data_IF_218238491747
#
_entry.id   IF_218238491747
#
_cell.length_a   1.000
_cell.length_b   1.000
_cell.length_c   1.000
_cell.angle_alpha   90.00
_cell.angle_beta   90.00
_cell.angle_gamma   90.00
#
_symmetry.space_group_name_H-M   'P 1'
#
loop_
_entity.id
_entity.type
_entity.pdbx_description
1 polymer ?
#
# COMPACT_ATOMS: atom_id res chain seq x y z
N UNK A 1 -12.60 -21.51 -68.30
CA UNK A 1 -13.22 -21.26 -67.15
C UNK A 1 -12.40 -19.80 -67.56
N UNK A 2 -13.57 -18.52 -67.20
CA UNK A 2 -13.15 -17.19 -67.65
C UNK A 2 -12.02 -16.28 -66.48
N UNK A 3 -11.69 -15.45 -67.12
CA UNK A 3 -10.77 -14.87 -65.93
C UNK A 3 -11.30 -14.21 -65.14
N UNK A 4 -12.55 -13.79 -65.19
CA UNK A 4 -13.82 -13.54 -64.34
C UNK A 4 -13.91 -13.86 -63.37
N UNK A 5 -14.42 -15.60 -63.43
CA UNK A 5 -14.23 -16.24 -62.14
C UNK A 5 -12.99 -16.72 -61.82
N UNK A 6 -12.12 -16.40 -61.95
CA UNK A 6 -10.75 -16.76 -60.92
C UNK A 6 -10.51 -14.95 -60.56
N UNK A 7 -10.88 -13.66 -60.80
CA UNK A 7 -10.81 -12.62 -60.25
C UNK A 7 -11.81 -12.58 -59.35
N UNK A 8 -12.63 -13.19 -59.26
CA UNK A 8 -13.93 -13.62 -58.26
C UNK A 8 -13.20 -14.65 -56.92
N UNK A 9 -13.02 -15.49 -57.43
CA UNK A 9 -12.26 -16.12 -55.96
C UNK A 9 -10.94 -15.76 -55.45
N UNK A 10 -10.53 -14.57 -56.32
CA UNK A 10 -9.32 -14.24 -55.38
C UNK A 10 -9.38 -13.33 -54.76
N UNK A 11 -10.84 -11.89 -54.97
CA UNK A 11 -11.56 -11.57 -54.02
C UNK A 11 -11.70 -11.85 -52.78
N UNK A 12 -12.58 -13.52 -53.18
CA UNK A 12 -13.18 -14.00 -51.75
C UNK A 12 -12.35 -14.77 -50.75
N UNK A 13 -11.43 -15.24 -51.61
CA UNK A 13 -10.03 -15.54 -50.70
C UNK A 13 -9.55 -14.22 -49.68
N UNK A 14 -9.61 -13.41 -50.44
CA UNK A 14 -9.07 -11.92 -49.68
C UNK A 14 -9.87 -11.63 -48.51
N UNK A 15 -11.55 -11.54 -49.25
CA UNK A 15 -12.18 -10.95 -47.97
C UNK A 15 -12.19 -12.17 -46.70
N UNK A 16 -11.92 -13.02 -46.87
CA UNK A 16 -11.98 -14.16 -46.31
C UNK A 16 -10.89 -13.66 -45.01
N UNK A 17 -9.53 -13.91 -45.73
CA UNK A 17 -8.24 -13.87 -44.90
C UNK A 17 -8.30 -12.25 -44.30
N UNK A 18 -9.07 -11.37 -44.47
CA UNK A 18 -8.99 -10.16 -44.01
C UNK A 18 -10.20 -10.35 -42.89
N UNK A 19 -11.29 -11.13 -42.98
CA UNK A 19 -12.56 -11.69 -42.00
C UNK A 19 -11.32 -12.40 -40.84
N UNK A 20 -10.45 -13.19 -41.12
CA UNK A 20 -10.05 -14.02 -40.42
C UNK A 20 -9.25 -13.57 -39.43
N UNK A 21 -8.10 -12.37 -39.95
CA UNK A 21 -7.20 -11.49 -39.41
C UNK A 21 -7.59 -10.52 -38.59
N UNK A 22 -8.78 -10.18 -38.82
CA UNK A 22 -9.59 -9.03 -37.82
C UNK A 22 -10.05 -9.78 -36.63
N UNK A 23 -9.65 -11.48 -36.51
CA UNK A 23 -10.24 -11.99 -34.75
C UNK A 23 -8.87 -12.18 -34.68
N UNK A 24 -8.05 -11.43 -34.78
CA UNK A 24 -6.12 -11.90 -34.55
C UNK A 24 -5.76 -10.82 -33.23
N UNK A 25 -7.05 -10.17 -32.66
CA UNK A 25 -6.58 -9.48 -31.56
C UNK A 25 -6.03 -10.09 -29.87
N UNK A 26 -5.31 -9.40 -29.40
CA UNK A 26 -4.75 -9.71 -28.16
C UNK A 26 -5.87 -10.31 -27.20
N UNK A 27 -5.71 -11.70 -27.11
CA UNK A 27 -6.38 -12.31 -26.08
C UNK A 27 -6.27 -11.85 -24.72
N UNK A 28 -7.52 -11.14 -24.21
CA UNK A 28 -7.14 -11.07 -22.73
C UNK A 28 -8.17 -11.92 -22.07
N UNK A 29 -7.65 -12.27 -20.68
CA UNK A 29 -7.82 -13.20 -19.85
C UNK A 29 -9.55 -12.83 -19.31
N UNK A 30 -10.10 -13.60 -19.44
CA UNK A 30 -11.51 -13.58 -19.00
C UNK A 30 -11.77 -14.47 -17.69
N UNK A 31 -12.69 -13.99 -16.79
CA UNK A 31 -13.23 -15.33 -15.95
C UNK A 31 -14.31 -16.45 -16.21
N UNK A 32 -13.35 -17.64 -16.58
CA UNK A 32 -14.31 -19.29 -17.60
C UNK A 32 -14.75 -20.03 -16.10
N UNK A 33 -14.84 -19.45 -15.13
CA UNK A 33 -15.39 -19.90 -13.50
C UNK A 33 -14.66 -21.02 -13.24
N UNK A 34 -13.27 -21.26 -13.90
CA UNK A 34 -11.97 -21.98 -13.39
C UNK A 34 -12.14 -21.84 -11.43
N UNK A 35 -11.20 -22.93 -10.99
CA UNK A 35 -11.11 -22.73 -9.69
C UNK A 35 -9.39 -21.51 -9.70
N UNK A 36 -9.95 -20.78 -8.71
CA UNK A 36 -8.83 -19.75 -8.41
C UNK A 36 -8.13 -20.06 -6.85
N UNK A 37 -7.12 -19.19 -6.85
CA UNK A 37 -6.36 -19.18 -5.03
C UNK A 37 -7.81 -18.21 -4.40
N UNK A 38 -8.11 -18.68 -3.61
CA UNK A 38 -9.35 -18.17 -2.41
C UNK A 38 -8.76 -17.23 -1.97
N UNK A 39 -7.48 -17.57 -1.76
CA UNK A 39 -6.89 -16.65 -0.28
C UNK A 39 -6.13 -15.37 -0.90
N UNK A 40 -5.56 -15.58 -2.63
CA UNK A 40 -5.15 -14.14 -3.14
C UNK A 40 -6.41 -13.49 -3.85
N UNK A 41 -7.70 -14.39 -3.87
CA UNK A 41 -9.02 -13.64 -4.26
C UNK A 41 -9.49 -12.73 -2.99
N UNK A 42 -9.29 -13.23 -2.19
CA UNK A 42 -9.97 -12.80 -0.98
C UNK A 42 -8.57 -11.53 -0.67
N UNK A 43 -7.79 -11.55 -0.65
CA UNK A 43 -6.82 -10.14 -0.49
C UNK A 43 -6.96 -9.17 -2.01
N UNK A 44 -6.88 -9.58 -3.28
CA UNK A 44 -7.22 -8.86 -4.19
C UNK A 44 -8.65 -7.99 -3.92
N UNK A 45 -9.48 -8.40 -3.29
CA UNK A 45 -10.64 -7.39 -2.83
C UNK A 45 -10.45 -6.66 -1.83
N UNK A 46 -9.71 -7.11 -0.63
CA UNK A 46 -9.27 -6.65 -0.07
C UNK A 46 -8.26 -5.08 -0.60
N UNK A 47 -7.88 -5.32 -1.39
CA UNK A 47 -6.42 -4.32 -2.17
C UNK A 47 -7.63 -3.00 -2.80
N UNK A 48 -8.70 -3.64 -3.54
CA UNK A 48 -9.66 -2.80 -4.60
C UNK A 48 -10.24 -2.12 -3.38
N UNK A 49 -10.73 -2.53 -2.03
CA UNK A 49 -11.77 -1.68 -1.32
C UNK A 49 -11.15 -0.63 -0.57
N UNK A 50 -9.69 -1.35 -0.39
CA UNK A 50 -8.54 -0.45 0.38
C UNK A 50 -7.97 0.95 -0.89
N UNK A 51 -7.96 0.65 -1.80
CA UNK A 51 -8.07 1.53 -2.65
C UNK A 51 -8.95 2.88 -3.15
N UNK A 52 -9.87 1.79 -2.96
CA UNK A 52 -11.62 3.00 -3.00
C UNK A 52 -11.70 3.56 -2.22
N UNK A 53 -11.17 3.60 -0.46
CA UNK A 53 -11.28 3.84 0.42
C UNK A 53 -10.31 5.08 0.63
N UNK A 54 -8.96 4.78 0.21
CA UNK A 54 -7.51 5.65 0.26
C UNK A 54 -7.96 7.02 -0.96
N UNK A 55 -8.27 6.49 -1.88
CA UNK A 55 -8.31 7.51 -2.99
C UNK A 55 -8.86 8.60 -2.60
N UNK A 56 -10.62 8.99 -2.70
CA UNK A 56 -11.14 9.70 -1.77
C UNK A 56 -10.37 10.63 -0.76
N UNK A 57 -9.71 10.11 0.16
CA UNK A 57 -8.83 10.46 1.47
C UNK A 57 -7.85 11.41 0.45
N UNK A 58 -7.00 10.65 0.25
CA UNK A 58 -5.90 11.34 -0.71
C UNK A 58 -6.36 12.78 -1.51
N UNK A 59 -7.46 12.60 -2.28
CA UNK A 59 -7.66 13.70 -2.73
C UNK A 59 -8.37 15.04 -1.76
N UNK A 60 -8.96 14.59 -0.96
CA UNK A 60 -9.09 15.25 0.70
C UNK A 60 -8.30 16.26 1.29
N UNK A 61 -6.95 14.85 1.42
CA UNK A 61 -6.12 15.84 1.91
C UNK A 61 -5.47 17.03 1.23
N UNK A 62 -5.81 17.09 -0.21
CA UNK A 62 -4.90 18.01 -1.36
C UNK A 62 -5.93 19.45 -0.49
N UNK A 63 -6.82 19.15 0.09
CA UNK A 63 -7.75 20.40 -0.03
C UNK A 63 -7.29 21.16 1.22
N UNK A 64 -6.04 21.18 2.26
CA UNK A 64 -5.12 21.69 3.24
C UNK A 64 -4.30 22.63 2.08
N UNK A 65 -3.93 22.27 1.33
CA UNK A 65 -3.27 23.10 0.75
C UNK A 65 -1.61 23.74 1.51
N UNK A 66 -1.75 22.55 2.00
CA UNK A 66 -1.02 22.83 3.22
C UNK A 66 0.55 23.40 2.25
N UNK A 67 1.17 24.76 3.29
CA UNK A 67 2.65 25.46 2.72
C UNK A 67 4.05 25.17 3.76
N UNK A 68 3.44 23.77 4.91
CA UNK A 68 4.39 23.22 5.16
C UNK A 68 5.18 22.40 4.93
N UNK A 69 4.78 22.00 3.90
CA UNK A 69 5.25 20.79 3.53
C UNK A 69 5.55 20.59 2.10
N UNK A 70 6.82 19.24 1.89
CA UNK A 70 6.91 19.45 0.41
C UNK A 70 5.97 18.66 -0.75
N UNK A 71 5.90 18.83 -1.85
CA UNK A 71 4.54 18.60 -2.43
C UNK A 71 5.03 17.38 -3.59
N UNK A 72 4.08 16.36 -3.84
CA UNK A 72 4.11 15.79 -5.12
C UNK A 72 2.40 15.67 -5.63
N UNK A 73 2.86 15.38 -7.14
CA UNK A 73 1.29 14.94 -8.08
C UNK A 73 0.97 13.62 -7.82
N UNK A 74 -0.43 14.05 -7.69
CA UNK A 74 -0.85 12.52 -7.55
C UNK A 74 -2.71 12.31 -8.58
N UNK A 75 -2.47 11.00 -9.01
CA UNK A 75 -3.87 11.19 -9.92
C UNK A 75 -5.48 10.87 -9.24
N UNK A 76 -6.33 11.01 -9.59
CA UNK A 76 -7.46 11.23 -9.41
C UNK A 76 -8.27 9.79 -9.63
N UNK A 77 -7.31 8.79 -9.70
CA UNK A 77 -7.36 7.22 -9.82
C UNK A 77 -6.51 6.67 -10.03
N UNK A 78 -6.72 5.74 -9.47
CA UNK A 78 -5.86 4.24 -9.23
C UNK A 78 -6.25 3.03 -10.55
N UNK A 79 -4.49 2.83 -10.83
CA UNK A 79 -4.95 1.38 -11.42
C UNK A 79 -4.14 0.48 -11.05
N UNK A 80 -4.53 -0.86 -12.28
CA UNK A 80 -4.08 -1.52 -11.50
C UNK A 80 -3.92 -2.88 -13.18
N UNK A 81 -3.31 -4.21 -13.10
CA UNK A 81 -3.24 -4.86 -13.94
C UNK A 81 -2.74 -6.13 -14.14
N UNK A 82 -2.79 -7.25 -14.92
CA UNK A 82 -2.96 -8.21 -14.48
C UNK A 82 -1.81 -9.01 -15.54
N UNK A 83 -1.17 -8.03 -16.23
CA UNK A 83 0.02 -8.41 -17.02
C UNK A 83 1.17 -9.08 -16.27
N UNK A 84 1.76 -9.89 -17.03
CA UNK A 84 2.92 -11.01 -16.49
C UNK A 84 2.33 -11.81 -15.58
N UNK A 85 1.11 -12.30 -14.84
CA UNK A 85 0.31 -12.82 -13.74
C UNK A 85 1.03 -13.81 -14.47
N UNK A 86 0.61 -15.27 -13.71
CA UNK A 86 0.43 -16.72 -14.28
C UNK A 86 -1.15 -16.79 -14.53
N UNK A 87 -1.75 -17.32 -15.56
CA UNK A 87 -2.74 -17.87 -16.15
C UNK A 87 -3.85 -17.98 -15.15
N UNK A 88 -3.99 -18.80 -14.18
CA UNK A 88 -4.71 -18.97 -13.14
C UNK A 88 -5.02 -17.35 -12.47
N UNK A 89 -3.24 -16.88 -11.91
CA UNK A 89 -3.56 -15.74 -11.33
C UNK A 89 -4.28 -14.54 -11.73
N UNK A 90 -4.26 -14.38 -13.42
CA UNK A 90 -5.14 -13.73 -14.16
C UNK A 90 -6.73 -13.47 -13.44
N UNK A 91 -6.87 -14.90 -13.89
CA UNK A 91 -8.29 -14.78 -13.50
C UNK A 91 -8.66 -14.45 -12.14
N UNK A 92 -7.96 -14.64 -10.86
CA UNK A 92 -8.50 -14.04 -9.90
C UNK A 92 -8.68 -12.33 -9.74
N UNK A 93 -7.40 -12.18 -10.51
CA UNK A 93 -7.66 -10.62 -10.76
C UNK A 93 -8.97 -10.39 -11.71
N UNK A 94 -9.09 -11.05 -12.80
CA UNK A 94 -10.53 -10.50 -13.17
C UNK A 94 -12.00 -10.44 -12.34
N UNK A 95 -12.00 -11.63 -11.94
CA UNK A 95 -12.76 -12.35 -10.52
C UNK A 95 -12.46 -11.11 -9.45
N UNK A 96 -12.41 -10.73 -9.27
CA UNK A 96 -11.88 -10.00 -8.19
C UNK A 96 -11.88 -8.37 -8.08
N UNK A 97 -11.47 -7.91 -9.48
CA UNK A 97 -11.43 -6.54 -9.62
C UNK A 97 -11.89 -5.75 -11.06
N UNK A 98 -12.20 -6.85 -12.39
CA UNK A 98 -12.72 -6.92 -13.61
C UNK A 98 -10.97 -6.62 -14.03
N UNK A 99 -10.13 -6.49 -13.45
CA UNK A 99 -8.65 -6.14 -14.02
C UNK A 99 -7.94 -7.91 -14.95
N UNK A 100 -7.97 -6.95 -15.87
CA UNK A 100 -7.05 -8.13 -17.08
C UNK A 100 -5.82 -7.69 -17.43
N UNK A 101 -5.09 -8.33 -18.51
CA UNK A 101 -3.55 -7.62 -19.03
C UNK A 101 -3.89 -6.16 -19.16
N UNK A 102 -4.99 -5.45 -19.67
CA UNK A 102 -4.88 -3.98 -19.70
C UNK A 102 -4.54 -3.55 -18.40
N UNK A 103 -4.39 -1.91 -18.35
CA UNK A 103 -4.69 -1.44 -17.20
C UNK A 103 -5.79 -0.62 -16.74
N UNK A 104 -6.37 -0.82 -15.65
CA UNK A 104 -8.22 -0.66 -15.45
C UNK A 104 -8.23 -0.17 -14.02
N UNK A 105 -8.44 1.07 -14.36
CA UNK A 105 -9.25 1.43 -13.06
C UNK A 105 -9.70 0.64 -11.91
N UNK A 106 -9.02 1.12 -10.85
CA UNK A 106 -9.66 0.35 -9.82
C UNK A 106 -9.97 1.31 -8.69
N UNK A 107 -9.50 2.34 -8.62
CA UNK A 107 -10.20 3.51 -7.80
C UNK A 107 -10.56 5.00 -7.98
N UNK A 108 -11.33 5.92 -8.12
CA UNK A 108 -11.29 6.72 -8.21
C UNK A 108 -11.93 8.23 -7.39
N UNK A 109 -11.26 9.25 -7.41
CA UNK A 109 -11.73 10.34 -6.32
C UNK A 109 -12.72 10.88 -6.68
N UNK A 110 -13.34 11.63 -6.30
CA UNK A 110 -14.95 12.45 -6.06
C UNK A 110 -14.14 13.46 -7.30
N UNK A 111 -14.73 13.60 -8.81
CA UNK A 111 -14.98 14.47 -9.47
C UNK A 111 -13.60 13.98 -10.59
N UNK A 112 -13.07 12.46 -10.90
CA UNK A 112 -12.61 12.16 -11.80
C UNK A 112 -13.17 11.90 -12.96
N UNK A 113 -12.62 12.07 -13.65
CA UNK A 113 -13.19 11.94 -15.02
C UNK A 113 -13.60 10.08 -15.72
N UNK A 114 -12.61 9.46 -14.88
CA UNK A 114 -12.52 8.11 -15.35
C UNK A 114 -13.66 7.18 -14.69
N UNK A 115 -13.96 5.99 -14.78
CA UNK A 115 -15.15 5.11 -13.81
C UNK A 115 -14.34 4.13 -13.46
N UNK A 116 -14.83 3.27 -12.66
CA UNK A 116 -14.11 1.72 -12.34
C UNK A 116 -14.02 0.80 -13.29
N UNK A 117 -13.10 0.21 -13.58
CA UNK A 117 -12.93 -1.00 -14.95
C UNK A 117 -12.79 0.06 -15.99
N UNK A 118 -13.26 1.58 -16.04
CA UNK A 118 -12.54 1.65 -17.82
C UNK A 118 -10.65 1.30 -17.59
N UNK A 119 -10.38 1.19 -19.17
CA UNK A 119 -9.49 0.58 -19.41
C UNK A 119 -8.45 1.24 -20.01
N UNK A 120 -7.09 1.68 -20.24
CA UNK A 120 -6.41 2.84 -20.16
C UNK A 120 -5.52 2.22 -21.66
N UNK A 121 -5.59 2.49 -22.61
CA UNK A 121 -5.17 1.99 -24.16
C UNK A 121 -3.86 3.02 -24.60
N UNK A 122 -3.81 4.29 -23.93
CA UNK A 122 -2.54 5.17 -24.32
C UNK A 122 -2.90 6.36 -22.93
N UNK A 123 -1.29 6.82 -23.09
CA UNK A 123 -1.36 8.02 -22.35
C UNK A 123 -0.52 9.13 -22.94
N UNK A 124 -0.55 10.11 -23.55
CA UNK A 124 -0.48 11.15 -23.56
C UNK A 124 0.21 11.68 -25.23
N UNK A 125 -0.85 10.25 -25.96
CA UNK A 125 -0.90 9.80 -27.42
C UNK A 125 -0.35 8.49 -27.30
N UNK A 126 0.70 8.18 -26.69
CA UNK A 126 1.67 7.17 -26.34
C UNK A 126 0.56 5.50 -26.08
N UNK A 127 0.58 5.09 -27.21
CA UNK A 127 0.08 3.77 -26.72
C UNK A 127 1.52 2.32 -26.61
N UNK A 128 1.25 1.50 -25.59
CA UNK A 128 1.77 0.50 -25.32
C UNK A 128 1.63 -0.86 -25.19
N UNK A 129 1.49 -2.03 -25.49
CA UNK A 129 1.11 -3.49 -25.11
C UNK A 129 1.28 -3.52 -24.26
N UNK A 130 2.64 -3.77 -23.25
CA UNK A 130 3.20 -3.93 -22.37
C UNK A 130 2.50 -2.84 -21.53
N UNK A 131 1.44 -3.01 -20.59
CA UNK A 131 0.87 -2.31 -19.29
C UNK A 131 2.04 -1.75 -18.18
N UNK A 132 3.16 -2.63 -17.98
CA UNK A 132 4.15 -1.60 -17.35
C UNK A 132 4.80 -0.56 -17.96
N UNK A 133 5.03 -0.74 -19.20
CA UNK A 133 6.15 0.04 -19.64
C UNK A 133 4.46 1.49 -19.81
N UNK A 134 3.47 1.09 -19.97
CA UNK A 134 2.32 2.27 -19.92
C UNK A 134 2.13 2.97 -18.56
N UNK A 135 2.53 2.01 -17.70
CA UNK A 135 2.45 2.54 -16.20
C UNK A 135 3.31 3.98 -16.08
N UNK A 136 4.89 3.45 -16.62
CA UNK A 136 5.71 4.17 -16.54
C UNK A 136 5.56 5.26 -17.22
N UNK A 137 4.73 5.35 -18.35
CA UNK A 137 4.35 6.68 -18.86
C UNK A 137 3.56 7.14 -18.27
N UNK A 138 2.13 6.99 -17.36
CA UNK A 138 1.23 7.16 -16.62
C UNK A 138 2.09 7.77 -15.61
N UNK A 139 3.59 7.58 -15.09
CA UNK A 139 4.14 8.15 -14.01
C UNK A 139 4.48 9.41 -14.33
N UNK A 140 5.30 9.33 -15.56
CA UNK A 140 5.55 10.44 -16.10
C UNK A 140 5.00 11.84 -16.27
N UNK A 141 3.82 11.22 -16.65
CA UNK A 141 2.83 12.35 -17.21
C UNK A 141 1.68 13.09 -15.58
N UNK A 142 2.06 12.00 -14.74
CA UNK A 142 1.75 12.58 -13.17
C UNK A 142 2.41 13.42 -13.24
N UNK A 143 3.88 13.45 -12.83
CA UNK A 143 4.65 13.85 -12.49
C UNK A 143 5.38 15.30 -13.44
N UNK A 144 4.61 15.45 -14.23
CA UNK A 144 4.85 16.75 -15.02
C UNK A 144 3.42 17.97 -13.81
N UNK A 145 2.49 17.45 -13.36
CA UNK A 145 1.66 18.11 -12.98
C UNK A 145 0.62 19.07 -13.64
N UNK A 146 0.79 18.53 -15.11
CA UNK A 146 -0.10 19.57 -15.76
C UNK A 146 -1.13 18.37 -16.67
N UNK A 147 -2.14 18.74 -17.10
CA UNK A 147 -3.07 18.37 -17.98
C UNK A 147 -2.35 17.57 -18.80
N UNK A 148 -3.28 16.41 -19.26
CA UNK A 148 -2.77 15.56 -20.09
C UNK A 148 -4.15 14.23 -20.63
N UNK A 149 -3.84 14.23 -22.16
CA UNK A 149 -4.89 13.02 -22.74
C UNK A 149 -4.75 11.29 -22.33
N UNK A 150 -5.88 10.74 -21.74
CA UNK A 150 -5.97 9.47 -22.04
C UNK A 150 -6.57 8.98 -22.59
N UNK A 151 -5.92 7.97 -23.55
CA UNK A 151 -7.28 7.22 -24.50
C UNK A 151 -7.89 5.93 -23.47
N UNK A 152 -8.88 5.88 -23.69
CA UNK A 152 -9.36 4.31 -23.51
C UNK A 152 -9.49 3.29 -24.40
N UNK A 153 -9.77 1.89 -23.74
CA UNK A 153 -10.14 0.88 -25.02
C UNK A 153 -11.74 0.93 -25.03
N UNK A 154 -12.59 1.84 -25.05
CA UNK A 154 -13.88 2.11 -25.26
C UNK A 154 -13.82 3.34 -26.61
N UNK A 155 -12.69 3.75 -27.17
CA UNK A 155 -12.69 4.69 -27.81
C UNK A 155 -12.82 6.25 -27.58
N UNK A 156 -12.93 6.48 -26.11
CA UNK A 156 -13.37 7.72 -25.64
C UNK A 156 -11.56 8.17 -25.01
N UNK A 157 -11.73 9.17 -25.39
CA UNK A 157 -10.69 10.68 -24.77
C UNK A 157 -11.00 11.72 -24.53
N UNK A 158 -10.11 11.31 -22.88
CA UNK A 158 -10.66 12.25 -21.53
C UNK A 158 -9.55 12.92 -21.55
N UNK A 159 -9.43 14.30 -21.12
CA UNK A 159 -8.22 14.85 -20.19
C UNK A 159 -8.43 14.47 -18.67
N UNK A 160 -7.19 14.01 -17.88
CA UNK A 160 -6.92 14.08 -17.20
C UNK A 160 -5.87 14.98 -16.32
N UNK A 161 -6.22 16.12 -14.71
CA UNK A 161 -5.09 16.88 -14.76
C UNK A 161 -4.73 16.04 -13.13
N UNK A 162 -3.50 16.07 -12.75
CA UNK A 162 -3.21 15.52 -11.05
C UNK A 162 -3.45 16.88 -10.22
N UNK A 163 -3.55 16.20 -9.60
CA UNK A 163 -3.38 17.66 -8.42
C UNK A 163 -2.29 17.21 -6.93
N UNK A 164 -1.96 18.41 -6.55
CA UNK A 164 -1.27 18.55 -5.38
C UNK A 164 -1.14 18.02 -4.37
N UNK A 165 -0.54 17.20 -3.89
CA UNK A 165 -0.57 16.95 -1.99
C UNK A 165 0.54 16.86 -1.31
N UNK A 166 0.62 16.69 0.10
CA UNK A 166 1.60 16.69 0.33
C UNK A 166 2.80 15.97 -0.02
N UNK A 167 3.56 15.10 0.47
CA UNK A 167 4.80 14.41 -0.01
C UNK A 167 4.41 12.89 0.97
N UNK A 168 4.55 11.70 0.81
CA UNK A 168 4.64 10.82 0.55
C UNK A 168 3.28 10.05 0.46
N UNK A 169 3.55 9.05 -0.98
CA UNK A 169 2.34 8.43 -1.21
C UNK A 169 2.08 7.45 -0.36
N UNK A 170 0.75 7.55 -0.16
CA UNK A 170 -0.09 6.34 0.39
C UNK A 170 -0.44 5.34 -0.25
N UNK A 171 0.60 3.76 -0.13
CA UNK A 171 -0.18 2.48 -1.06
C UNK A 171 -0.35 1.25 0.09
N UNK A 172 -0.94 0.50 -0.58
CA UNK A 172 -1.56 -1.10 -0.17
C UNK A 172 0.05 -1.96 -0.33
N UNK A 173 0.07 -2.98 0.34
CA UNK A 173 0.95 -4.04 -0.10
C UNK A 173 0.11 -4.41 -1.26
N UNK A 174 0.76 -5.40 -2.32
CA UNK A 174 0.31 -5.86 -3.26
C UNK A 174 -0.79 -7.69 -2.71
N UNK A 175 -1.34 -7.84 -3.24
CA UNK A 175 -2.39 -8.96 -2.94
C UNK A 175 -1.54 -10.40 -2.82
N UNK A 176 -0.35 -10.19 -3.42
CA UNK A 176 0.05 -11.61 -3.47
C UNK A 176 1.56 -11.50 -2.21
N UNK A 177 1.48 -10.04 -1.62
CA UNK A 177 1.90 -10.18 -0.32
C UNK A 177 1.56 -9.16 0.45
N UNK A 178 0.77 -9.77 0.70
CA UNK A 178 -0.39 -8.80 1.91
C UNK A 178 0.20 -8.11 3.12
N UNK A 179 1.07 -8.95 3.54
CA UNK A 179 1.42 -8.84 5.04
C UNK A 179 2.48 -7.76 4.81
N UNK A 180 3.36 -7.40 3.65
CA UNK A 180 4.15 -6.09 3.18
C UNK A 180 3.94 -4.83 3.76
N UNK A 181 5.18 -4.68 4.23
CA UNK A 181 5.07 -3.33 5.41
C UNK A 181 6.76 -2.49 4.54
N UNK A 182 6.29 -1.28 4.16
CA UNK A 182 8.14 -0.18 4.13
C UNK A 182 7.26 1.42 4.13
N UNK A 183 8.16 2.08 4.73
CA UNK A 183 8.28 3.13 5.49
C UNK A 183 9.47 3.93 4.75
N UNK A 184 8.52 4.65 3.79
CA UNK A 184 9.73 5.90 3.48
C UNK A 184 9.30 6.84 2.93
N UNK A 185 10.18 8.52 2.96
CA UNK A 185 9.64 9.78 2.62
C UNK A 185 9.79 10.09 1.60
N UNK A 186 9.07 9.27 0.29
CA UNK A 186 8.02 9.51 -0.70
C UNK A 186 7.18 8.60 -0.63
N UNK A 187 6.77 7.82 0.24
CA UNK A 187 6.03 6.54 -0.35
C UNK A 187 5.77 5.50 0.97
N UNK A 188 4.76 5.32 1.70
CA UNK A 188 4.55 4.36 2.69
C UNK A 188 4.03 3.09 1.88
N UNK A 189 3.94 1.99 1.90
CA UNK A 189 3.53 0.74 1.89
C UNK A 189 2.64 0.32 2.84
N UNK A 190 1.11 0.38 3.35
CA UNK A 190 0.82 -0.46 3.99
C UNK A 190 0.64 -1.94 4.41
N UNK A 191 0.85 -2.45 5.33
CA UNK A 191 -0.49 -3.98 5.11
C UNK A 191 -1.38 -3.91 4.52
N UNK A 192 -1.28 -5.11 4.14
CA UNK A 192 -3.05 -5.07 3.45
C UNK A 192 -4.23 -5.07 4.67
N UNK A 193 -4.05 -5.53 5.45
CA UNK A 193 -4.48 -6.10 6.92
C UNK A 193 -5.35 -4.52 7.17
N UNK A 194 -4.85 -3.53 6.90
CA UNK A 194 -5.14 -1.88 7.20
C UNK A 194 -6.96 -2.41 6.57
N UNK A 195 -7.01 -2.62 5.20
CA UNK A 195 -8.34 -2.29 4.53
C UNK A 195 -9.50 -3.67 5.13
N UNK A 196 -9.27 -4.56 6.20
CA UNK A 196 -9.57 -5.43 6.67
C UNK A 196 -10.39 -4.89 7.75
N UNK A 197 -10.13 -3.82 8.36
CA UNK A 197 -10.49 -3.41 9.80
C UNK A 197 -12.02 -2.09 9.02
N UNK A 198 -12.37 -2.16 7.53
CA UNK A 198 -13.93 -1.26 7.47
C UNK A 198 -13.20 0.07 7.33
N UNK A 199 -12.33 0.73 6.75
CA UNK A 199 -11.94 2.25 7.30
C UNK A 199 -12.99 3.04 6.79
N UNK A 200 -13.99 3.99 7.61
CA UNK A 200 -14.22 4.83 7.08
C UNK A 200 -13.96 5.73 6.52
N UNK A 201 -14.46 6.88 6.18
CA UNK A 201 -13.78 7.77 5.71
C UNK A 201 -12.70 8.63 6.09
N UNK A 202 -12.64 9.19 7.24
CA UNK A 202 -11.93 10.07 8.37
C UNK A 202 -11.07 8.67 8.77
N UNK A 203 -10.70 7.29 8.77
CA UNK A 203 -10.18 6.68 9.49
C UNK A 203 -9.59 6.17 8.20
N UNK A 204 -9.47 6.50 6.69
CA UNK A 204 -8.62 6.44 5.47
C UNK A 204 -8.36 7.73 5.23
N UNK A 205 -8.64 8.88 5.69
CA UNK A 205 -8.22 10.19 6.02
C UNK A 205 -6.88 9.85 6.69
N UNK A 206 -7.01 9.40 7.92
CA UNK A 206 -6.13 9.45 8.86
C UNK A 206 -4.97 8.88 8.28
N UNK A 207 -4.92 7.38 8.13
CA UNK A 207 -4.09 6.60 6.88
C UNK A 207 -3.57 7.65 6.10
N UNK A 208 -3.92 8.81 4.88
CA UNK A 208 -3.38 9.35 4.28
C UNK A 208 -2.42 10.52 4.84
N UNK A 209 -3.10 11.05 5.45
CA UNK A 209 -2.57 12.36 6.91
C UNK A 209 -1.28 11.66 7.70
N UNK A 210 -0.99 10.56 8.09
CA UNK A 210 -0.11 10.06 9.03
C UNK A 210 1.15 9.58 8.07
N UNK A 211 0.53 9.52 6.89
CA UNK A 211 1.49 8.99 5.87
C UNK A 211 2.02 9.93 5.68
N UNK A 212 1.52 11.35 4.99
CA UNK A 212 2.22 12.32 4.73
C UNK A 212 3.27 13.18 5.87
N UNK A 213 2.60 13.13 7.24
CA UNK A 213 3.25 13.19 8.51
C UNK A 213 4.85 12.42 8.67
N UNK A 214 4.36 11.06 8.59
CA UNK A 214 5.73 10.23 8.31
C UNK A 214 6.80 11.11 7.11
N UNK A 215 6.09 11.55 6.56
CA UNK A 215 7.16 11.75 5.58
C UNK A 215 8.25 13.05 5.44
N UNK A 216 6.73 13.61 5.97
CA UNK A 216 7.46 15.19 6.53
C UNK A 216 8.52 15.51 7.57
N UNK A 217 7.89 14.34 8.72
CA UNK A 217 8.55 14.72 10.33
C UNK A 217 9.50 14.03 10.08
N UNK A 218 9.81 12.63 9.80
CA UNK A 218 11.14 11.59 9.50
C UNK A 218 12.06 11.82 8.34
N UNK A 219 11.37 12.89 7.14
CA UNK A 219 12.10 12.88 5.59
C UNK A 219 13.47 13.05 5.92
N UNK A 220 13.84 14.26 6.35
CA UNK A 220 15.70 14.72 6.59
C UNK A 220 16.42 13.37 7.42
N UNK A 221 15.58 12.41 8.53
CA UNK A 221 16.27 11.67 9.24
C UNK A 221 16.26 10.50 8.16
N UNK A 222 15.44 9.94 7.70
CA UNK A 222 15.38 8.68 6.42
C UNK A 222 16.35 9.08 5.42
N UNK A 223 16.26 10.55 4.58
CA UNK A 223 17.10 10.69 3.69
C UNK A 223 18.51 10.66 4.24
N UNK A 224 18.89 11.28 5.69
CA UNK A 224 20.34 11.26 5.96
C UNK A 224 20.71 9.94 6.21
N UNK A 225 20.35 8.90 6.44
CA UNK A 225 20.30 7.45 6.39
C UNK A 225 20.67 6.56 4.97
N UNK A 226 19.57 7.17 4.33
CA UNK A 226 19.83 6.54 2.89
C UNK A 226 20.99 6.75 1.75
N UNK A 227 20.87 8.04 1.52
CA UNK A 227 22.38 8.92 1.42
C UNK A 227 23.75 8.27 1.68
N UNK A 228 23.83 8.42 3.42
CA UNK A 228 24.83 8.23 4.37
C UNK A 228 25.27 6.78 4.16
N UNK A 229 24.41 5.60 3.66
CA UNK A 229 24.56 4.28 3.84
C UNK A 229 24.71 4.11 2.54
N UNK A 230 24.86 4.53 1.50
CA UNK A 230 24.81 4.38 -0.14
C UNK A 230 26.39 4.59 -0.54
N UNK A 231 26.95 3.86 -1.23
CA UNK A 231 27.70 3.94 -2.07
C UNK A 231 27.47 4.53 -3.89
N UNK A 232 27.24 5.53 -4.03
CA UNK A 232 26.83 6.23 -5.42
C UNK A 232 26.13 5.34 -6.41
N UNK A 233 24.68 5.01 -6.54
CA UNK A 233 24.06 4.88 -7.55
C UNK A 233 22.25 5.42 -7.01
N UNK A 234 22.41 6.44 -8.04
CA UNK A 234 21.09 7.37 -8.34
C UNK A 234 20.02 6.62 -9.37
N UNK A 235 18.99 6.03 -8.89
CA UNK A 235 17.54 5.58 -9.70
C UNK A 235 16.33 5.70 -8.53
N UNK A 236 15.44 6.92 -9.10
CA UNK A 236 14.06 6.41 -8.62
C UNK A 236 13.18 6.99 -10.13
N UNK A 237 11.97 6.10 -10.36
CA UNK A 237 11.11 5.99 -11.06
C UNK A 237 9.95 5.08 -11.22
N UNK A 238 10.24 3.87 -10.73
CA UNK A 238 9.44 2.74 -10.76
C UNK A 238 8.27 2.28 -9.69
N UNK A 239 8.52 2.68 -8.23
CA UNK A 239 7.85 2.11 -7.29
C UNK A 239 6.50 3.57 -7.02
N UNK A 240 6.77 4.50 -7.66
CA UNK A 240 5.98 5.13 -6.86
C UNK A 240 4.40 5.39 -7.62
N UNK A 241 4.26 4.59 -8.64
CA UNK A 241 2.68 4.58 -9.36
C UNK A 241 2.54 2.83 -9.45
N UNK A 242 3.32 2.11 -9.02
CA UNK A 242 3.01 0.60 -9.41
C UNK A 242 2.25 0.19 -8.22
N UNK A 243 1.06 -0.30 -8.61
CA UNK A 243 0.23 -1.14 -8.50
C UNK A 243 0.44 -2.18 -9.87
N UNK A 244 1.56 -1.74 -10.44
CA UNK A 244 2.23 -2.86 -10.98
C UNK A 244 3.43 -4.08 -10.39
N UNK A 245 1.87 -4.49 -9.83
CA UNK A 245 2.26 -5.85 -9.18
C UNK A 245 3.48 -6.75 -9.24
N UNK A 246 3.88 -6.55 -10.20
CA UNK A 246 5.06 -7.87 -10.44
C UNK A 246 6.45 -6.96 -10.01
N UNK A 247 6.96 -5.85 -10.57
CA UNK A 247 7.77 -5.48 -10.09
C UNK A 247 8.23 -5.36 -8.71
N UNK A 248 7.01 -4.54 -7.52
CA UNK A 248 6.56 -5.20 -6.48
C UNK A 248 6.39 -5.69 -5.82
N UNK A 249 5.95 -7.33 -6.45
CA UNK A 249 5.93 -8.57 -6.00
C UNK A 249 7.07 -9.97 -6.24
N UNK A 250 8.16 -9.24 -7.12
CA UNK A 250 9.18 -9.95 -7.33
C UNK A 250 10.22 -9.47 -6.61
N UNK A 251 10.10 -7.82 -6.52
CA UNK A 251 10.94 -7.28 -5.20
C UNK A 251 10.71 -7.60 -3.96
N UNK A 252 9.08 -7.65 -3.76
CA UNK A 252 9.19 -8.51 -2.18
C UNK A 252 9.48 -9.82 -2.14
N UNK A 253 8.48 -10.56 -2.79
CA UNK A 253 9.28 -12.39 -2.67
C UNK A 253 11.01 -12.13 -2.80
N UNK A 254 11.62 -11.40 -3.43
CA UNK A 254 13.03 -11.38 -3.03
C UNK A 254 13.46 -10.64 -2.03
N UNK A 255 12.72 -9.97 -1.56
CA UNK A 255 12.68 -8.99 -0.03
C UNK A 255 12.48 -9.98 1.18
N UNK A 256 11.46 -10.69 1.04
CA UNK A 256 11.05 -11.87 1.98
C UNK A 256 12.11 -13.23 1.75
N UNK A 257 12.65 -13.90 0.42
CA UNK A 257 13.54 -14.58 0.79
C UNK A 257 15.17 -13.89 1.34
N UNK A 258 15.19 -13.02 1.57
CA UNK A 258 16.82 -12.32 1.79
C UNK A 258 16.11 -12.23 3.21
N UNK A 259 14.92 -11.78 3.64
CA UNK A 259 14.33 -11.41 5.24
C UNK A 259 14.56 -13.04 5.75
N UNK A 260 14.47 -13.92 4.88
CA UNK A 260 14.12 -15.27 5.48
C UNK A 260 15.60 -16.20 5.87
N UNK A 261 16.35 -15.47 4.99
CA UNK A 261 17.74 -15.76 4.80
C UNK A 261 18.72 -14.97 5.72
N UNK A 262 18.15 -13.86 6.24
CA UNK A 262 18.70 -13.44 7.52
C UNK A 262 18.21 -13.99 8.48
N UNK A 263 17.51 -14.26 8.76
CA UNK A 263 16.26 -14.30 9.66
C UNK A 263 16.86 -15.87 10.17
N UNK A 264 17.05 -16.84 9.37
CA UNK A 264 18.04 -17.87 9.75
C UNK A 264 19.32 -17.94 10.59
N UNK A 265 19.72 -16.81 10.40
CA UNK A 265 20.98 -16.79 11.54
C UNK A 265 20.57 -15.92 12.38
N UNK A 266 19.79 -15.44 12.65
CA UNK A 266 19.32 -14.80 14.34
C UNK A 266 17.89 -14.95 15.06
N UNK A 267 18.08 -16.11 14.90
CA UNK A 267 17.33 -17.15 15.90
C UNK A 267 16.91 -17.13 17.57
N UNK A 268 16.68 -15.89 18.01
CA UNK A 268 16.46 -16.41 19.85
C UNK A 268 14.65 -17.15 19.66
N UNK A 269 15.05 -18.21 19.56
CA UNK A 269 13.40 -19.14 18.91
C UNK A 269 12.57 -19.15 20.08
N UNK A 270 12.92 -18.79 21.56
CA UNK A 270 11.95 -18.88 22.86
C UNK A 270 10.85 -17.45 22.44
N UNK A 271 10.89 -16.41 21.86
CA UNK A 271 9.86 -15.45 21.72
C UNK A 271 8.98 -15.25 20.59
N UNK A 272 9.90 -15.92 19.70
CA UNK A 272 9.21 -15.97 17.91
C UNK A 272 8.06 -16.75 17.97
N UNK A 273 8.13 -17.99 19.01
CA UNK A 273 7.43 -18.88 18.40
C UNK A 273 5.86 -18.58 19.98
N UNK A 274 6.16 -18.30 21.06
CA UNK A 274 5.33 -18.15 21.32
C UNK A 274 4.24 -17.01 21.75
N UNK A 275 4.72 -16.20 20.82
CA UNK A 275 3.88 -14.84 20.39
C UNK A 275 3.14 -15.49 18.78
N UNK A 276 3.66 -16.07 17.87
CA UNK A 276 3.19 -16.73 16.88
C UNK A 276 1.85 -17.32 17.21
N UNK A 277 2.53 -18.44 18.23
CA UNK A 277 1.10 -19.37 18.62
C UNK A 277 0.26 -18.84 19.40
N UNK A 278 0.96 -18.04 20.34
CA UNK A 278 -0.02 -17.47 20.95
C UNK A 278 -1.14 -16.64 20.18
N UNK A 279 -0.62 -15.68 19.25
CA UNK A 279 -1.20 -14.97 18.28
C UNK A 279 -2.58 -15.97 17.60
N UNK A 280 -1.83 -17.19 16.89
CA UNK A 280 -2.39 -18.25 16.06
C UNK A 280 -3.50 -19.06 16.82
N UNK A 281 -3.23 -19.47 17.93
CA UNK A 281 -4.72 -20.07 18.29
C UNK A 281 -5.54 -18.94 19.05
N UNK A 282 -5.01 -17.47 19.36
CA UNK A 282 -6.49 -16.24 19.44
C UNK A 282 -7.20 -16.26 18.25
N UNK A 283 -6.61 -16.33 17.11
CA UNK A 283 -7.05 -15.88 15.46
C UNK A 283 -7.53 -17.21 15.36
N UNK A 284 -7.24 -18.78 15.55
CA UNK A 284 -7.93 -19.59 15.35
C UNK A 284 -8.89 -20.06 16.07
N UNK A 285 -9.24 -19.15 17.65
CA UNK A 285 -10.89 -19.42 18.18
C UNK A 285 -11.33 -18.45 17.60
N UNK A 286 -11.09 -16.97 17.38
CA UNK A 286 -12.34 -15.87 16.30
C UNK A 286 -12.58 -16.48 15.42
N UNK A 287 -12.21 -17.68 14.45
CA UNK A 287 -12.33 -17.70 13.08
C UNK A 287 -13.61 -18.63 13.54
N UNK A 288 -13.80 -19.43 14.46
CA UNK A 288 -14.58 -20.27 14.64
C UNK A 288 -16.22 -19.94 15.27
N UNK A 289 -15.89 -18.26 16.02
CA UNK A 289 -16.90 -17.76 16.20
C UNK A 289 -17.63 -16.41 15.52
N UNK A 290 -17.00 -16.40 14.80
CA UNK A 290 -17.71 -15.52 13.49
C UNK A 290 -18.64 -15.41 13.19
N UNK A 291 -19.92 -15.31 13.78
CA UNK A 291 -21.60 -15.32 13.05
C UNK A 291 -22.03 -13.98 13.90
N UNK A 292 -21.63 -13.26 14.66
CA UNK A 292 -22.30 -12.70 15.81
C UNK A 292 -21.97 -11.14 16.05
N UNK A 293 -22.09 -10.34 15.72
CA UNK A 293 -21.78 -8.88 15.63
C UNK A 293 -22.06 -8.30 17.16
N UNK A 294 -21.37 -9.36 18.41
CA UNK A 294 -21.55 -8.79 19.72
C UNK A 294 -20.38 -8.19 19.79
N UNK A 295 -20.08 -7.08 19.81
CA UNK A 295 -18.98 -6.56 20.19
C UNK A 295 -18.38 -7.02 21.53
N UNK A 296 -17.45 -8.46 21.87
CA UNK A 296 -16.91 -8.54 22.97
C UNK A 296 -15.92 -7.72 23.27
N UNK A 297 -16.03 -7.46 24.87
CA UNK A 297 -15.21 -6.05 25.17
C UNK A 297 -14.06 -7.28 25.81
N UNK A 298 -12.40 -6.63 25.03
CA UNK A 298 -11.55 -7.27 25.10
C UNK A 298 -10.84 -7.26 26.03
N UNK A 299 -10.16 -8.27 26.89
CA UNK A 299 -9.85 -8.06 28.43
C UNK A 299 -8.43 -7.32 28.48
N UNK A 300 -8.05 -6.66 29.46
CA UNK A 300 -6.51 -5.86 29.92
C UNK A 300 -6.10 -6.54 29.16
N UNK A 301 -6.03 -8.12 29.30
CA UNK A 301 -4.86 -8.73 29.28
C UNK A 301 -4.71 -8.68 27.45
N UNK A 302 -5.83 -9.01 26.43
CA UNK A 302 -5.55 -8.94 25.40
C UNK A 302 -4.82 -7.62 24.49
N UNK A 303 -5.47 -6.57 25.43
CA UNK A 303 -4.93 -5.14 24.96
C UNK A 303 -3.72 -4.70 24.84
N UNK A 304 -3.23 -5.76 25.92
CA UNK A 304 -1.93 -5.34 26.17
C UNK A 304 -0.96 -6.41 25.42
N UNK A 305 -1.38 -7.34 25.74
CA UNK A 305 -0.66 -8.66 24.18
C UNK A 305 -0.69 -7.63 22.98
N UNK A 306 -1.65 -7.26 22.67
CA UNK A 306 -1.74 -6.80 21.27
C UNK A 306 -1.05 -5.15 20.94
N UNK A 307 -0.80 -4.45 22.31
CA UNK A 307 0.05 -3.44 22.39
C UNK A 307 1.70 -3.77 22.24
N UNK A 308 2.26 -4.91 22.56
CA UNK A 308 3.47 -5.22 22.62
C UNK A 308 3.77 -6.08 21.01
N UNK A 309 2.26 -6.67 20.59
CA UNK A 309 2.59 -6.95 19.17
C UNK A 309 2.85 -6.19 18.34
N UNK A 310 1.85 -4.87 19.04
CA UNK A 310 2.61 -3.40 17.59
C UNK A 310 3.71 -3.01 17.92
N UNK A 311 4.83 -3.21 19.01
CA UNK A 311 6.00 -2.66 19.51
C UNK A 311 6.64 -3.36 18.90
N UNK A 312 6.24 -4.85 18.67
CA UNK A 312 7.13 -6.02 18.13
C UNK A 312 7.59 -5.90 16.92
N UNK A 313 6.03 -5.25 16.07
CA UNK A 313 5.84 -5.28 14.74
C UNK A 313 6.75 -3.96 14.35
N UNK A 314 6.79 -2.60 15.16
CA UNK A 314 7.20 -1.64 14.41
C UNK A 314 8.66 -1.32 15.03
N UNK A 315 9.37 -2.44 15.87
CA UNK A 315 10.66 -3.03 15.90
C UNK A 315 11.52 -3.85 15.16
N UNK A 316 10.51 -4.27 14.49
CA UNK A 316 11.46 -5.32 13.66
C UNK A 316 11.35 -4.73 12.14
N UNK A 317 10.71 -3.59 12.03
CA UNK A 317 11.39 -2.67 11.08
C UNK A 317 12.74 -2.45 10.76
N UNK A 318 13.22 -2.52 8.98
CA UNK A 318 14.67 -2.49 8.93
C UNK A 318 14.96 -1.41 7.93
N UNK A 319 16.29 -0.87 7.46
CA UNK A 319 16.68 0.22 7.36
C UNK A 319 15.88 1.75 6.86
N UNK A 320 15.74 2.40 6.19
CA UNK A 320 14.93 3.54 5.40
C UNK A 320 13.58 3.35 6.87
N UNK A 321 13.32 1.90 6.98
CA UNK A 321 11.47 1.84 7.84
C UNK A 321 12.11 2.01 9.24
N UNK A 322 13.04 1.62 9.73
CA UNK A 322 13.45 1.95 10.62
C UNK A 322 13.93 3.12 11.57
N UNK A 323 14.13 3.66 10.54
CA UNK A 323 14.35 5.10 10.94
C UNK A 323 13.36 6.07 10.79
N UNK A 324 12.08 5.93 10.19
CA UNK A 324 11.06 6.32 9.91
C UNK A 324 9.96 5.77 11.38
N UNK A 325 10.10 4.73 11.56
CA UNK A 325 9.52 3.65 13.08
C UNK A 325 10.09 5.29 14.25
N UNK A 326 11.07 6.01 14.35
CA UNK A 326 11.45 6.70 15.65
C UNK A 326 10.61 7.81 15.42
N UNK A 327 9.68 8.43 14.33
CA UNK A 327 8.87 9.29 14.26
C UNK A 327 7.45 9.44 14.41
N UNK A 328 6.95 7.67 14.34
CA UNK A 328 5.56 7.32 14.02
C UNK A 328 5.02 8.29 15.35
N UNK A 329 4.59 8.66 16.51
CA UNK A 329 4.28 9.75 17.20
C UNK A 329 4.53 11.21 16.94
N UNK A 330 5.47 11.08 15.85
CA UNK A 330 4.91 12.71 15.44
C UNK A 330 3.84 12.33 14.36
N UNK A 331 4.08 11.52 13.30
CA UNK A 331 3.11 11.69 12.33
C UNK A 331 1.75 11.31 12.70
N UNK A 332 1.52 10.78 13.93
CA UNK A 332 0.28 10.90 14.68
C UNK A 332 -0.27 12.16 15.32
N UNK A 333 0.68 12.87 15.63
CA UNK A 333 0.57 14.36 15.64
C UNK A 333 0.03 15.06 14.29
N UNK A 334 0.84 14.85 13.43
CA UNK A 334 0.69 15.28 12.23
C UNK A 334 -1.09 14.90 11.70
N UNK A 335 -0.90 13.74 11.86
CA UNK A 335 -2.17 13.39 11.45
C UNK A 335 -3.55 14.01 11.93
N UNK A 336 -3.54 14.18 13.83
CA UNK A 336 -4.26 14.75 14.57
C UNK A 336 -4.47 15.95 13.97
N UNK A 337 -3.57 16.52 13.94
CA UNK A 337 -3.81 18.20 13.56
C UNK A 337 -3.76 18.56 12.42
N UNK A 338 -3.68 17.68 11.28
CA UNK A 338 -4.52 18.07 10.21
C UNK A 338 -5.98 17.31 9.56
N UNK A 339 -6.20 16.75 10.56
CA UNK A 339 -7.60 15.92 10.33
C UNK A 339 -8.69 17.28 11.10
N UNK A 340 -8.30 18.10 12.09
CA UNK A 340 -8.80 19.03 12.27
C UNK A 340 -8.90 20.34 11.56
N UNK A 341 -8.10 20.29 10.57
CA UNK A 341 -7.64 21.80 9.62
C UNK A 341 -8.59 21.12 8.41
N UNK A 342 -9.01 19.84 8.25
CA UNK A 342 -10.09 19.53 7.55
C UNK A 342 -11.28 19.44 7.96
N UNK A 343 -11.65 19.19 9.04
CA UNK A 343 -13.13 19.28 10.03
C UNK A 343 -13.19 17.82 9.57
N UNK A 344 -12.29 17.28 9.57
CA UNK A 344 -12.23 15.69 9.92
C UNK A 344 -12.06 14.99 11.34
N UNK A 345 -12.93 14.26 11.77
CA UNK A 345 -12.58 13.52 13.25
C UNK A 345 -11.27 13.56 13.65
N UNK A 346 -10.84 14.12 14.03
CA UNK A 346 -9.00 13.58 14.95
C UNK A 346 -9.25 12.75 15.64
N UNK A 347 -9.78 11.92 16.12
CA UNK A 347 -10.31 10.68 17.12
C UNK A 347 -10.52 9.76 15.37
N UNK A 348 -9.94 9.63 14.99
CA UNK A 348 -10.19 8.30 13.55
C UNK A 348 -9.06 7.56 14.15
N UNK A 349 -8.19 8.26 14.37
CA UNK A 349 -6.76 7.17 14.65
C UNK A 349 -6.87 6.65 15.92
N UNK A 350 -7.90 6.91 16.76
CA UNK A 350 -8.22 6.06 18.01
C UNK A 350 -9.07 4.77 17.63
N UNK A 351 -10.07 4.85 16.57
CA UNK A 351 -11.10 4.18 16.37
C UNK A 351 -10.68 3.64 15.18
N UNK A 352 -9.94 3.77 14.56
CA UNK A 352 -8.66 2.69 13.86
C UNK A 352 -8.00 2.09 14.77
N UNK A 353 -7.42 2.54 15.60
CA UNK A 353 -6.84 1.33 16.49
C UNK A 353 -7.82 0.70 17.23
N UNK A 354 -8.94 0.54 18.09
CA UNK A 354 -9.28 0.48 18.76
C UNK A 354 -9.86 -1.03 17.72
N UNK A 355 -10.81 -0.88 15.98
CA UNK A 355 -10.99 -1.54 14.99
C UNK A 355 -9.37 -2.70 14.98
N UNK A 356 -8.24 -1.99 14.74
CA UNK A 356 -7.48 -3.34 14.56
C UNK A 356 -7.18 -3.69 15.85
N UNK A 357 -6.77 -3.71 16.62
CA UNK A 357 -6.66 -4.61 17.89
C UNK A 357 -7.73 -5.66 18.34
N UNK A 358 -9.07 -4.86 17.92
CA UNK A 358 -10.52 -5.93 18.21
C UNK A 358 -10.35 -6.93 17.46
N UNK A 359 -9.50 -6.94 16.02
CA UNK A 359 -9.41 -7.89 14.97
C UNK A 359 -8.41 -8.07 14.66
N UNK A 360 -7.44 -8.15 15.44
CA UNK A 360 -6.27 -8.67 15.48
C UNK A 360 -5.25 -8.43 14.77
N UNK A 361 -5.29 -7.12 13.62
CA UNK A 361 -4.44 -6.81 12.62
C UNK A 361 -3.34 -5.74 13.29
N UNK A 362 -2.01 -6.33 13.78
CA UNK A 362 -1.67 -5.26 14.47
C UNK A 362 -0.08 -5.55 14.01
N UNK A 363 -0.03 -5.84 12.89
CA UNK A 363 1.25 -5.88 11.71
C UNK A 363 1.48 -4.48 11.11
N UNK A 364 1.26 -3.63 11.68
CA UNK A 364 0.98 -2.39 11.07
C UNK A 364 1.34 -1.09 11.46
N UNK A 365 1.68 -0.18 10.91
CA UNK A 365 2.13 1.19 11.24
C UNK A 365 1.37 2.05 11.79
N UNK A 366 -0.36 2.04 11.75
CA UNK A 366 -1.32 2.82 12.18
C UNK A 366 -1.99 1.82 13.69
N UNK A 367 -1.81 0.87 14.35
CA UNK A 367 -1.91 0.25 15.72
C UNK A 367 -0.52 1.33 16.90
N UNK A 368 -1.58 1.92 17.24
CA UNK A 368 -0.20 2.57 18.74
C UNK A 368 0.33 1.48 19.58
N UNK A 369 1.46 1.33 19.55
CA UNK A 369 1.70 1.11 21.05
C UNK A 369 1.32 2.09 21.80
N UNK A 370 2.25 1.30 23.27
CA UNK A 370 1.59 1.80 24.31
C UNK A 370 2.35 3.41 24.27
N UNK A 371 3.71 3.66 23.85
CA UNK A 371 4.18 5.17 24.08
C UNK A 371 3.42 5.78 22.80
N UNK A 372 2.63 5.39 22.03
CA UNK A 372 2.30 6.36 20.91
C UNK A 372 0.63 6.64 21.51
N UNK A 373 0.28 5.92 21.65
CA UNK A 373 -1.15 5.84 22.49
C UNK A 373 -1.24 7.10 23.35
N UNK A 374 -0.29 6.97 24.42
CA UNK A 374 -0.32 7.68 25.77
C UNK A 374 0.43 9.18 25.28
N UNK A 375 1.06 8.92 23.94
CA UNK A 375 1.62 10.63 23.87
C UNK A 375 0.18 11.21 22.76
N UNK A 376 -0.32 10.44 21.58
CA UNK A 376 -1.30 11.11 21.11
C UNK A 376 -2.44 11.78 21.92
N UNK A 377 -2.60 10.55 23.40
CA UNK A 377 -3.84 10.88 24.12
C UNK A 377 -3.74 12.03 24.97
N UNK A 378 -2.34 12.52 25.04
CA UNK A 378 -1.78 13.67 25.68
C UNK A 378 -2.59 14.83 24.47
N UNK A 379 -2.39 14.86 23.43
CA UNK A 379 -2.61 15.83 22.50
C UNK A 379 -4.17 15.98 22.64
N UNK A 380 -4.80 14.63 22.21
CA UNK A 380 -6.44 14.59 22.55
C UNK A 380 -7.09 15.41 23.90
N UNK A 381 -6.28 15.07 25.01
CA UNK A 381 -6.83 15.67 26.29
C UNK A 381 -6.76 17.16 26.58
N UNK A 382 -5.34 17.75 25.63
CA UNK A 382 -4.87 19.72 25.68
C UNK A 382 -6.23 19.92 25.24
N UNK A 383 -6.73 19.16 23.83
CA UNK A 383 -7.97 19.69 23.29
C UNK A 383 -9.36 19.51 24.14
N UNK A 384 -9.29 19.10 24.95
CA UNK A 384 -10.59 18.50 25.84
C UNK A 384 -11.70 17.40 25.22
N UNK A 385 -10.40 16.40 24.26
CA UNK A 385 -10.97 15.13 23.65
C UNK A 385 -11.29 13.99 24.58
N UNK A 386 -10.48 14.08 25.84
CA UNK A 386 -9.69 12.81 27.15
C UNK A 386 -11.25 12.01 27.02
N UNK A 387 -12.49 12.24 27.11
CA UNK A 387 -13.41 11.69 27.63
C UNK A 387 -13.65 10.85 26.23
N UNK A 388 -13.74 11.34 25.10
CA UNK A 388 -14.36 10.87 23.85
C UNK A 388 -13.04 9.88 23.62
N UNK A 389 -11.97 10.01 24.02
CA UNK A 389 -10.98 9.00 23.59
C UNK A 389 -11.30 7.84 24.87
N UNK A 390 -11.66 7.90 26.05
CA UNK A 390 -12.08 7.10 26.75
C UNK A 390 -12.91 6.25 26.45
N UNK A 391 -14.29 6.87 26.01
CA UNK A 391 -15.36 5.99 25.42
C UNK A 391 -15.13 5.38 24.22
N UNK A 392 -14.23 5.38 22.97
CA UNK A 392 -13.19 4.66 22.27
C UNK A 392 -12.61 3.42 22.69
N UNK A 393 -12.00 3.80 23.10
CA UNK A 393 -11.05 3.03 23.99
C UNK A 393 -11.72 2.18 25.03
N UNK A 394 -13.19 1.95 24.75
CA UNK A 394 -13.91 1.02 25.74
C UNK A 394 -13.52 0.94 27.36
N UNK A 395 -13.50 2.76 27.90
CA UNK A 395 -13.26 2.78 29.35
C UNK A 395 -11.30 2.39 29.58
N UNK A 396 -10.59 2.08 28.76
CA UNK A 396 -9.42 1.48 29.31
C UNK A 396 -8.86 3.41 29.05
N UNK A 397 -7.82 3.92 30.08
CA UNK A 397 -7.38 5.10 29.86
C UNK A 397 -5.84 4.80 29.38
N UNK A 398 -5.06 5.56 28.85
CA UNK A 398 -3.98 4.79 28.10
C UNK A 398 -2.66 4.91 28.97
N UNK A 399 -2.70 5.92 30.26
CA UNK A 399 -1.74 6.39 31.37
C UNK A 399 -1.79 5.17 32.32
N UNK A 400 -2.80 4.19 32.43
CA UNK A 400 -2.89 2.54 33.30
C UNK A 400 -2.65 2.25 32.44
N UNK A 401 -1.90 1.75 30.98
CA UNK A 401 -1.56 0.91 30.25
C UNK A 401 -0.09 0.89 30.52
N UNK A 402 0.90 2.06 30.00
CA UNK A 402 1.61 2.18 30.43
C UNK A 402 2.65 2.08 31.86
N UNK A 403 1.56 2.11 32.86
CA UNK A 403 2.04 1.68 34.35
C UNK A 403 2.01 0.44 34.34
N UNK A 404 1.16 0.06 33.38
CA UNK A 404 1.20 -1.70 33.32
C UNK A 404 2.42 -2.18 32.33
N UNK A 405 2.42 -2.04 31.64
CA UNK A 405 4.07 -2.05 30.68
C UNK A 405 5.85 -1.69 30.83
N UNK A 406 5.52 -1.29 32.29
CA UNK A 406 6.82 -0.01 32.93
C UNK A 406 7.68 -1.44 32.79
N UNK A 407 7.16 -2.48 33.36
CA UNK A 407 8.06 -4.00 33.32
C UNK A 407 8.09 -4.36 31.75
N UNK A 408 7.68 -4.16 30.61
CA UNK A 408 8.48 -4.40 28.97
C UNK A 408 8.98 -4.21 28.53
N UNK A 409 9.84 -5.08 27.07
CA UNK A 409 10.91 -4.14 26.09
C UNK A 409 9.78 -3.08 25.68
N UNK A 410 9.86 -1.86 25.76
CA UNK A 410 9.45 -0.82 25.06
C UNK A 410 9.91 -0.78 23.37
N UNK A 411 9.04 0.09 22.09
CA UNK A 411 9.86 -0.21 21.10
C UNK A 411 10.75 1.25 20.75
N UNK A 412 10.34 2.21 21.91
CA UNK A 412 11.69 3.03 21.94
C UNK A 412 12.80 2.37 22.75
N UNK A 413 12.95 1.76 23.77
CA UNK A 413 13.88 0.94 23.92
C UNK A 413 15.25 0.99 23.42
N UNK A 414 16.48 1.25 23.31
CA UNK A 414 17.78 1.30 23.04
C UNK A 414 18.27 -0.29 22.83
N UNK A 415 17.75 -0.44 21.76
CA UNK A 415 19.14 -0.96 20.89
C UNK A 415 20.15 0.20 20.28
N UNK A 416 21.04 -0.53 20.67
CA UNK A 416 21.90 0.79 20.15
C UNK A 416 22.24 0.72 18.58
N UNK A 417 21.72 2.03 17.98
CA UNK A 417 21.69 2.06 16.41
C UNK A 417 23.40 2.39 16.00
N UNK A 418 23.63 1.20 15.60
CA UNK A 418 24.91 1.34 14.66
C UNK A 418 25.08 1.56 13.03
N UNK A 419 25.91 2.36 12.66
CA UNK A 419 26.08 2.62 11.32
C UNK A 419 26.94 1.11 10.52
N UNK A 420 27.56 0.29 11.59
CA UNK A 420 27.62 -1.27 11.48
C UNK A 420 26.91 -2.08 12.35
N UNK A 421 25.70 -2.29 12.14
CA UNK A 421 25.67 -3.46 13.26
C UNK A 421 26.17 -5.06 12.23
N UNK A 422 26.10 -5.79 12.89
CA UNK A 422 26.66 -6.88 12.97
C UNK A 422 26.04 -8.00 12.27
N UNK A 423 24.29 -7.45 13.14
CA UNK A 423 23.11 -7.85 12.68
C UNK A 423 22.27 -7.18 11.23
N UNK A 424 23.75 -6.48 10.39
CA UNK A 424 22.89 -5.69 9.21
C UNK A 424 23.23 -6.55 8.70
N UNK A 425 22.04 -6.95 7.39
CA UNK A 425 21.86 -8.20 6.26
C UNK A 425 22.26 -7.29 5.27
N UNK A 426 23.43 -6.71 5.32
CA UNK A 426 23.73 -5.63 4.56
C UNK A 426 24.42 -6.14 3.10
N UNK A 427 24.14 -7.58 3.11
CA UNK A 427 24.94 -8.32 1.99
C UNK A 427 23.73 -7.78 0.68
N UNK A 428 22.51 -8.41 1.07
CA UNK A 428 21.64 -8.19 0.09
C UNK A 428 20.91 -7.36 -0.20
N UNK A 429 20.76 -7.58 -1.78
CA UNK A 429 20.03 -5.93 -2.87
C UNK A 429 18.47 -5.27 -2.12
N UNK A 430 17.85 -6.67 -1.43
CA UNK A 430 16.43 -6.14 -0.73
C UNK A 430 16.70 -6.34 0.98
N UNK A 431 18.29 -6.06 1.31
CA UNK A 431 18.32 -5.96 2.61
C UNK A 431 18.23 -4.39 3.57
N UNK A 432 18.20 -3.04 2.52
CA UNK A 432 17.81 -2.05 2.93
C UNK A 432 15.91 -1.49 2.94
N UNK A 433 15.55 -1.45 2.19
CA UNK A 433 13.85 -1.67 2.08
C UNK A 433 13.39 -2.07 0.69
N UNK A 434 12.21 -2.86 0.58
CA UNK A 434 11.55 -2.96 -0.91
C UNK A 434 11.80 -1.59 -1.23
N UNK A 435 11.22 -0.23 -1.07
CA UNK A 435 10.75 0.71 -1.79
C UNK A 435 13.11 0.87 -2.48
N UNK A 436 13.67 1.00 -1.08
CA UNK A 436 14.93 1.34 -1.71
C UNK A 436 15.60 0.10 -2.71
N UNK A 437 15.05 -1.02 -2.67
CA UNK A 437 15.40 -2.20 -3.33
C UNK A 437 15.10 -1.62 -5.08
N UNK A 438 13.85 -1.26 -5.20
CA UNK A 438 13.41 -0.60 -6.31
C UNK A 438 13.76 0.65 -6.76
N UNK A 439 14.20 1.28 -6.00
CA UNK A 439 14.86 2.75 -6.37
C UNK A 439 16.34 2.25 -6.79
N UNK A 440 16.78 1.19 -6.23
CA UNK A 440 18.05 0.42 -7.34
C UNK A 440 18.04 -0.34 -8.10
N UNK A 441 17.02 -0.32 -9.00
CA UNK A 441 16.75 -1.22 -10.08
C UNK A 441 17.32 -0.19 -11.36
N UNK A 442 18.16 -0.80 -11.87
CA UNK A 442 18.36 0.02 -13.15
C UNK A 442 17.03 -0.65 -14.54
N UNK A 443 16.53 0.69 -15.04
CA UNK A 443 15.25 0.14 -15.59
C UNK A 443 16.51 0.15 -17.04
N UNK A 444 15.83 -1.26 -17.78
CA UNK A 444 16.31 -2.16 -18.93
C UNK A 444 16.14 -1.06 -20.21
N UNK A 445 16.81 0.19 -20.01
CA UNK A 445 17.01 1.25 -20.92
C UNK A 445 17.30 0.16 -22.20
N UNK A 446 16.62 0.48 -23.20
CA UNK A 446 16.62 -0.54 -24.58
C UNK A 446 18.02 -0.82 -24.71
N UNK A 447 18.27 -1.99 -25.38
CA UNK A 447 19.49 -2.64 -26.07
C UNK A 447 19.25 -1.72 -27.29
N UNK A 448 20.36 -0.69 -27.19
CA UNK A 448 20.17 0.09 -28.45
C UNK A 448 21.33 -0.79 -29.60
N UNK A 449 20.50 -1.30 -30.95
CA UNK A 449 21.04 -2.19 -31.92
C UNK A 449 21.45 -3.01 -32.09
#
# INVERSE_FOLDING_TARGET
>A
MSTAARAMRSLFVLLLSLLLAACAGPKYTVDDGRKVDETLLANIRAYGTGEQAIRPAIARSAALRDPECDKQWELPFAVATAYGWAETDRVAWVRGLGVDERLTVVATAPGSPLTLGDKLLAVRGQKDNDSERLLATLAEARDTGKPFALSLSSGRTLTVTPFEVCRGYTRLAPPNTPEMQDYHWLLSLHALEITRANLTEDEALWTVLWTQGLSEEGGARMKTYHYGSQIVGTLYNLATLATGLRGAALAAEAAINAAKNAASTVASEIVKQQIIEQGKALAAQRIRDGLSEAAQQLTKQQVMNAMQAVASNRSSLWGVARVGATVFDRADQWAFEHALKLGANPLAGFTLHQKLIERSLVSNGLAFDAERLAAINKIAEAKGLGYEVQAILRGIKPDELMLAMDSMPLASAPEAFAYENVNDPGSGRYARGLINAMLDIPMESDARK
#
